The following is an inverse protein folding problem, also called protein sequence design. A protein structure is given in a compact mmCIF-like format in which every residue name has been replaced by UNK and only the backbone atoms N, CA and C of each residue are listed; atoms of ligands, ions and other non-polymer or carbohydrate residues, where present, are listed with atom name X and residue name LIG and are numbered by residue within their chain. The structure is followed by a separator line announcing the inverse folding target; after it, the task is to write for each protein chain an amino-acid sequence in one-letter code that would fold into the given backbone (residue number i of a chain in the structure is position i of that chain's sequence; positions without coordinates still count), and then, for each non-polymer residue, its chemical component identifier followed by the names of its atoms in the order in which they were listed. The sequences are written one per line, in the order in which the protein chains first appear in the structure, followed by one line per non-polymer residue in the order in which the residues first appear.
data_IF_594935257933
#
_entry.id   IF_594935257933
#
_cell.length_a   1.000
_cell.length_b   1.000
_cell.length_c   1.000
_cell.angle_alpha   90.00
_cell.angle_beta   90.00
_cell.angle_gamma   90.00
#
_symmetry.space_group_name_H-M   'P 1'
#
loop_
_entity.id
_entity.type
_entity.pdbx_description
1 polymer ?
#
# COMPACT_ATOMS: atom_id res chain seq x y z
N UNK A 1 -22.86 -17.73 13.78
CA UNK A 1 -21.61 -18.20 14.54
C UNK A 1 -20.05 -17.31 13.18
N UNK A 2 -19.29 -16.56 13.20
CA UNK A 2 -18.04 -16.43 12.66
C UNK A 2 -17.54 -17.94 12.15
N UNK A 3 -17.28 -17.57 11.28
CA UNK A 3 -16.26 -19.00 10.29
C UNK A 3 -14.84 -18.81 11.15
N UNK A 4 -14.49 -19.38 11.62
CA UNK A 4 -13.00 -20.10 12.19
C UNK A 4 -11.70 -20.77 11.43
N UNK A 5 -10.74 -20.06 11.67
CA UNK A 5 -9.18 -20.74 11.26
C UNK A 5 -8.68 -21.39 12.30
N UNK A 6 -8.56 -22.64 12.49
CA UNK A 6 -7.99 -23.12 14.27
C UNK A 6 -6.10 -23.82 13.42
N UNK A 7 -5.26 -23.56 14.14
CA UNK A 7 -3.87 -23.42 13.82
C UNK A 7 -3.89 -25.09 14.52
N UNK A 8 -2.70 -25.67 13.60
CA UNK A 8 -2.23 -26.62 14.48
C UNK A 8 -1.39 -26.09 15.83
N UNK A 9 -1.34 -27.75 16.94
CA UNK A 9 -1.27 -27.56 18.20
C UNK A 9 1.02 -26.77 17.82
N UNK A 10 0.65 -25.22 18.59
CA UNK A 10 1.98 -25.19 18.73
C UNK A 10 2.80 -24.04 17.57
N UNK A 11 1.74 -24.08 16.60
CA UNK A 11 1.48 -23.07 15.12
C UNK A 11 1.34 -21.21 15.55
N UNK A 12 0.50 -21.07 16.75
CA UNK A 12 0.25 -19.94 17.13
C UNK A 12 1.28 -18.85 17.61
N UNK A 13 2.71 -19.28 17.77
CA UNK A 13 3.52 -18.71 18.35
C UNK A 13 4.04 -17.33 17.38
N UNK A 14 3.50 -17.37 15.92
CA UNK A 14 3.53 -16.34 14.98
C UNK A 14 2.83 -15.04 15.65
N UNK A 15 1.36 -15.49 15.81
CA UNK A 15 0.33 -14.71 16.43
C UNK A 15 0.30 -14.25 17.53
N UNK A 16 1.46 -14.58 18.68
CA UNK A 16 1.79 -14.31 19.91
C UNK A 16 2.84 -13.41 19.94
N UNK A 17 3.55 -13.46 18.80
CA UNK A 17 4.40 -12.57 18.02
C UNK A 17 3.88 -11.47 17.38
N UNK A 18 2.54 -11.45 17.54
CA UNK A 18 1.73 -10.31 16.50
C UNK A 18 2.31 -9.99 14.73
N UNK A 19 3.09 -11.49 14.49
CA UNK A 19 3.23 -11.61 12.61
C UNK A 19 1.52 -11.60 12.28
N UNK A 20 1.71 -10.77 10.86
CA UNK A 20 0.81 -10.64 10.22
C UNK A 20 -0.03 -11.34 9.45
N UNK A 21 0.98 -12.88 9.28
CA UNK A 21 0.47 -13.96 8.23
C UNK A 21 -0.04 -15.10 9.05
N UNK A 22 -0.81 -15.97 8.57
CA UNK A 22 -1.03 -17.29 8.86
C UNK A 22 -0.46 -18.53 7.31
N UNK A 23 0.50 -18.97 7.63
CA UNK A 23 0.27 -19.57 6.32
C UNK A 23 -0.10 -20.64 6.25
N UNK A 24 -0.34 -21.70 5.46
CA UNK A 24 -1.64 -22.66 4.83
C UNK A 24 -0.63 -23.69 5.82
N UNK A 25 0.22 -24.43 5.64
CA UNK A 25 0.94 -25.70 6.60
C UNK A 25 0.81 -24.96 8.26
N UNK A 26 0.32 -24.28 9.03
CA UNK A 26 -0.05 -23.61 9.69
C UNK A 26 -1.05 -24.21 10.50
N UNK A 27 -2.19 -24.55 9.32
CA UNK A 27 -3.47 -24.31 9.51
C UNK A 27 -4.15 -26.24 9.95
N UNK A 28 -4.86 -26.28 10.59
CA UNK A 28 -5.29 -27.40 10.72
C UNK A 28 -6.70 -28.23 10.12
N UNK A 29 -7.61 -27.23 11.09
CA UNK A 29 -9.20 -27.15 9.41
C UNK A 29 -9.61 -25.30 9.36
N UNK A 30 -10.34 -25.54 8.85
CA UNK A 30 -11.30 -24.79 9.01
C UNK A 30 -13.01 -25.00 9.72
N UNK A 31 -13.45 -24.31 10.66
CA UNK A 31 -14.63 -24.59 10.86
C UNK A 31 -15.67 -23.21 10.28
N UNK A 32 -16.19 -24.44 9.52
CA UNK A 32 -17.92 -23.01 8.61
C UNK A 32 -16.48 -22.98 6.92
N UNK A 33 -17.20 -21.96 6.27
CA UNK A 33 -17.36 -21.90 4.95
C UNK A 33 -17.18 -20.79 4.67
N UNK A 34 -16.03 -19.72 4.40
CA UNK A 34 -15.51 -18.85 4.33
C UNK A 34 -15.49 -18.58 2.72
N UNK A 35 -15.67 -17.21 2.26
CA UNK A 35 -15.15 -17.12 0.71
C UNK A 35 -13.88 -16.34 0.50
N UNK A 36 -13.35 -16.04 -0.31
CA UNK A 36 -12.25 -15.42 -0.64
C UNK A 36 -11.99 -13.79 -0.16
N UNK A 37 -11.14 -13.74 0.57
CA UNK A 37 -11.08 -12.68 1.14
C UNK A 37 -12.22 -12.03 2.98
N UNK A 38 -13.25 -12.92 2.68
CA UNK A 38 -13.95 -13.05 4.32
C UNK A 38 -13.38 -12.77 5.26
N UNK A 39 -13.83 -12.15 6.59
CA UNK A 39 -13.59 -11.94 7.44
C UNK A 39 -13.72 -13.00 8.60
N UNK A 40 -12.61 -13.73 9.24
CA UNK A 40 -12.84 -14.98 9.88
C UNK A 40 -11.82 -14.54 11.12
N UNK A 41 -12.42 -15.13 12.36
CA UNK A 41 -11.85 -15.37 13.60
C UNK A 41 -10.82 -16.65 13.46
N UNK A 42 -9.60 -16.59 13.71
CA UNK A 42 -8.38 -17.24 14.02
C UNK A 42 -8.13 -17.61 15.38
N UNK A 43 -8.14 -18.83 15.61
CA UNK A 43 -8.25 -19.62 16.73
C UNK A 43 -6.61 -20.56 17.14
N UNK A 44 -6.32 -20.88 18.43
CA UNK A 44 -5.25 -22.09 18.29
C UNK A 44 -6.30 -23.46 18.56
N UNK A 45 -5.35 -24.20 18.70
CA UNK A 45 -5.96 -25.93 18.07
C UNK A 45 -7.14 -26.17 19.78
N UNK A 46 -6.86 -25.17 21.04
CA UNK A 46 -8.03 -25.29 21.64
C UNK A 46 -9.22 -24.35 21.89
N UNK A 47 -9.46 -23.69 20.62
CA UNK A 47 -10.36 -22.43 20.48
C UNK A 47 -10.00 -21.14 21.08
N UNK A 48 -9.10 -21.38 21.54
CA UNK A 48 -8.81 -19.61 22.10
C UNK A 48 -8.50 -18.92 21.20
N UNK A 49 -8.97 -17.98 20.99
CA UNK A 49 -8.85 -16.75 20.36
C UNK A 49 -7.93 -16.13 19.77
N UNK A 50 -7.04 -15.77 18.95
CA UNK A 50 -5.50 -15.01 18.94
C UNK A 50 -5.83 -13.91 17.70
N UNK A 51 -6.71 -13.94 16.80
CA UNK A 51 -6.82 -12.39 15.95
C UNK A 51 -7.85 -12.76 15.04
N UNK A 52 -8.39 -11.72 14.51
CA UNK A 52 -9.30 -11.71 13.33
C UNK A 52 -8.37 -11.13 12.27
N UNK A 53 -8.56 -11.41 11.17
CA UNK A 53 -7.66 -11.63 9.65
C UNK A 53 -9.29 -11.91 8.49
N UNK A 54 -8.27 -11.91 7.30
CA UNK A 54 -9.09 -12.19 6.01
C UNK A 54 -8.71 -13.46 5.67
N UNK A 55 -9.13 -14.14 4.83
CA UNK A 55 -9.66 -15.59 4.98
C UNK A 55 -9.06 -15.49 3.14
N UNK A 56 -7.76 -16.45 2.62
CA UNK A 56 -7.14 -16.35 1.42
C UNK A 56 -7.31 -18.07 1.23
N UNK A 57 -7.96 -18.63 0.37
CA UNK A 57 -8.26 -20.02 0.01
C UNK A 57 -7.14 -20.29 -1.10
N UNK A 58 -6.69 -19.68 -1.95
CA UNK A 58 -6.02 -19.75 -3.24
C UNK A 58 -4.05 -19.74 -2.85
N UNK A 59 -4.59 -18.62 -1.73
CA UNK A 59 -2.82 -18.02 -1.02
C UNK A 59 -1.87 -18.97 -0.62
N UNK A 60 -0.80 -19.43 -0.31
CA UNK A 60 0.15 -19.94 0.80
C UNK A 60 0.17 -19.11 2.04
N UNK A 61 -0.01 -18.05 1.90
CA UNK A 61 -0.68 -16.82 3.35
C UNK A 61 -1.50 -17.26 3.44
N UNK A 62 -2.28 -17.66 3.91
CA UNK A 62 -3.55 -18.75 4.29
C UNK A 62 -4.83 -17.46 5.19
N UNK A 63 -4.26 -16.78 5.68
CA UNK A 63 -5.01 -15.52 6.42
C UNK A 63 -4.10 -14.56 6.65
N UNK A 64 -4.23 -13.72 6.32
CA UNK A 64 -3.98 -12.00 7.15
C UNK A 64 -4.65 -11.55 7.65
N UNK A 65 -3.91 -10.78 9.23
CA UNK A 65 -4.44 -10.55 10.41
C UNK A 65 -4.89 -8.83 9.87
N UNK A 66 -6.56 -8.85 10.31
CA UNK A 66 -6.57 -7.25 10.64
C UNK A 66 -6.33 -6.62 12.02
N UNK A 67 -6.46 -7.34 12.93
CA UNK A 67 -6.75 -7.19 14.05
C UNK A 67 -6.18 -7.95 15.18
N UNK A 68 -5.85 -7.69 16.44
CA UNK A 68 -5.22 -8.54 17.28
C UNK A 68 -6.21 -8.22 18.60
N UNK A 69 -7.27 -7.35 18.83
CA UNK A 69 -8.32 -6.86 19.16
C UNK A 69 -9.68 -7.59 19.50
N UNK A 70 -9.84 -8.35 20.08
CA UNK A 70 -11.59 -9.28 20.22
C UNK A 70 -12.64 -8.39 19.75
N UNK A 71 -12.21 -7.58 20.25
CA UNK A 71 -13.45 -6.05 20.00
C UNK A 71 -13.32 -5.25 18.71
N UNK A 72 -12.41 -4.90 18.13
CA UNK A 72 -12.89 -4.60 16.85
C UNK A 72 -13.23 -5.10 15.87
N UNK A 73 -14.37 -4.64 15.31
CA UNK A 73 -15.03 -4.92 14.05
C UNK A 73 -13.81 -4.69 12.60
N UNK A 74 -14.32 -5.24 11.74
CA UNK A 74 -13.66 -4.43 10.43
C UNK A 74 -14.34 -4.14 9.54
N UNK A 75 -14.44 -2.71 9.45
CA UNK A 75 -15.58 -2.11 9.07
C UNK A 75 -15.45 -0.92 8.17
N UNK A 76 -16.07 -0.10 8.21
CA UNK A 76 -15.59 1.56 7.79
C UNK A 76 -14.76 2.37 8.59
N UNK A 77 -15.25 2.01 10.13
CA UNK A 77 -14.35 2.78 10.87
C UNK A 77 -13.13 2.23 11.25
N UNK A 78 -13.04 1.08 11.12
CA UNK A 78 -11.68 0.55 11.21
C UNK A 78 -10.73 0.86 10.16
N UNK A 79 -11.18 1.26 8.76
CA UNK A 79 -10.36 1.73 8.21
C UNK A 79 -10.07 3.21 8.12
N UNK A 80 -11.09 3.96 8.47
CA UNK A 80 -10.63 5.38 9.24
C UNK A 80 -10.23 5.40 9.92
N UNK A 81 -9.56 5.04 11.33
CA UNK A 81 -8.88 4.65 12.14
C UNK A 81 -7.58 4.32 12.05
N UNK A 82 -7.37 3.67 11.32
CA UNK A 82 -5.87 3.00 10.34
C UNK A 82 -5.30 4.06 9.70
N UNK A 83 -6.33 4.47 8.38
CA UNK A 83 -5.97 5.63 7.61
C UNK A 83 -5.47 6.87 8.27
N UNK A 84 -6.31 7.52 9.30
CA UNK A 84 -5.88 8.97 10.28
C UNK A 84 -4.74 8.27 10.96
N UNK A 85 -4.36 7.27 11.40
CA UNK A 85 -2.87 7.11 12.03
C UNK A 85 -1.63 6.86 11.24
N UNK A 86 -2.04 6.37 10.34
CA UNK A 86 -0.75 6.32 9.11
C UNK A 86 -1.02 8.10 8.64
N UNK A 87 -1.50 8.49 8.32
CA UNK A 87 -2.16 10.13 8.08
C UNK A 87 -0.92 10.84 9.15
N UNK A 88 -1.38 10.91 10.47
CA UNK A 88 -0.40 11.64 11.38
C UNK A 88 1.46 11.00 11.11
N UNK A 89 1.76 9.83 10.54
CA UNK A 89 3.20 9.67 10.63
C UNK A 89 3.62 10.67 9.24
N UNK A 90 2.89 10.55 8.26
CA UNK A 90 3.25 11.10 7.02
C UNK A 90 2.95 12.62 6.63
N UNK A 91 2.06 13.18 7.30
CA UNK A 91 1.85 14.67 7.90
C UNK A 91 3.21 15.96 8.22
N UNK A 92 3.98 14.76 9.19
CA UNK A 92 5.18 15.18 10.12
C UNK A 92 6.38 14.96 8.76
N UNK A 93 6.02 13.73 8.41
CA UNK A 93 6.92 13.38 6.76
C UNK A 93 6.82 15.17 5.85
N UNK A 94 5.88 15.10 5.65
CA UNK A 94 5.71 15.93 4.67
C UNK A 94 5.85 17.49 5.20
N UNK A 95 5.52 17.81 6.11
CA UNK A 95 6.06 18.87 6.94
C UNK A 95 7.55 19.36 6.18
N UNK A 96 7.94 18.63 7.14
CA UNK A 96 9.62 17.95 7.69
C UNK A 96 10.41 18.18 6.42
N UNK A 97 10.37 17.23 5.13
CA UNK A 97 10.86 16.78 3.96
C UNK A 97 10.15 18.04 2.36
N UNK A 98 9.26 18.55 2.78
CA UNK A 98 8.53 19.32 2.06
C UNK A 98 7.74 18.41 0.87
N UNK A 99 6.90 17.91 1.11
CA UNK A 99 6.84 16.16 0.37
C UNK A 99 5.02 16.98 -0.04
N UNK A 100 4.67 17.16 -1.63
CA UNK A 100 3.07 16.84 -1.30
C UNK A 100 2.79 15.18 -1.98
N UNK A 101 3.54 14.25 -1.80
CA UNK A 101 3.66 13.13 -2.39
C UNK A 101 4.17 11.85 -1.28
N UNK A 102 3.75 10.91 -0.94
CA UNK A 102 4.19 10.25 -0.16
C UNK A 102 3.12 8.64 -0.02
N UNK A 103 3.91 7.32 0.50
CA UNK A 103 3.20 6.21 0.50
C UNK A 103 2.76 6.48 2.15
N UNK A 104 0.91 6.69 1.41
CA UNK A 104 0.03 6.82 2.57
C UNK A 104 -0.21 6.08 3.68
N UNK A 105 -0.10 4.25 3.02
CA UNK A 105 -0.52 3.32 3.54
C UNK A 105 0.57 2.32 2.92
N UNK A 106 1.55 1.41 3.75
CA UNK A 106 2.44 0.62 3.34
C UNK A 106 2.07 -0.83 4.25
N UNK A 107 0.78 -1.51 3.71
CA UNK A 107 0.53 -2.65 4.04
C UNK A 107 0.30 -2.84 5.41
N UNK A 108 1.13 -3.94 5.85
CA UNK A 108 1.20 -5.01 7.06
C UNK A 108 1.38 -3.70 7.85
N UNK A 109 2.98 -2.95 7.71
CA UNK A 109 3.54 -1.88 8.44
C UNK A 109 2.70 -0.89 9.04
N UNK A 110 1.23 -0.42 8.19
CA UNK A 110 0.39 0.63 8.88
C UNK A 110 -1.00 -0.35 9.27
N UNK A 111 -0.77 -1.51 9.45
CA UNK A 111 -1.77 -3.05 9.57
C UNK A 111 -3.36 -2.43 9.00
N UNK A 112 -2.57 -2.77 7.93
CA UNK A 112 -3.33 -2.83 6.72
C UNK A 112 -2.90 -3.89 5.43
N UNK A 113 -3.11 -5.51 5.95
CA UNK A 113 -2.07 -6.41 5.50
C UNK A 113 -2.58 -6.68 3.44
N UNK A 114 -1.48 -6.19 3.13
CA UNK A 114 -1.88 -6.35 1.02
C UNK A 114 -2.89 -4.92 1.24
N UNK A 115 -3.15 -3.94 1.37
CA UNK A 115 -3.41 -2.39 1.28
C UNK A 115 -2.21 -1.94 1.08
N UNK A 116 -1.40 -1.23 -0.59
CA UNK A 116 -0.87 -0.08 -0.72
C UNK A 116 -1.78 1.70 -1.20
N UNK A 117 -1.42 2.62 -0.23
CA UNK A 117 -1.60 3.75 -0.83
C UNK A 117 -0.76 4.49 -0.68
N UNK A 118 -0.46 4.81 -2.14
CA UNK A 118 0.15 6.18 -2.60
C UNK A 118 -0.66 7.72 -2.62
N UNK A 119 -0.33 8.61 -2.12
CA UNK A 119 -0.52 9.88 -2.39
C UNK A 119 0.14 10.52 -3.24
N UNK A 120 -0.12 11.46 -4.49
CA UNK A 120 0.31 12.08 -5.23
C UNK A 120 -0.37 13.14 -5.35
N UNK A 121 0.05 14.41 -4.92
CA UNK A 121 -0.82 15.73 -4.86
C UNK A 121 -2.05 15.10 -4.55
N UNK A 122 -3.35 15.54 -5.52
CA UNK A 122 -4.79 15.06 -5.18
C UNK A 122 -5.32 13.92 -5.52
N UNK A 123 -4.32 12.98 -5.74
CA UNK A 123 -4.67 11.23 -6.46
C UNK A 123 -3.95 10.29 -5.01
N UNK A 124 -5.24 9.43 -4.63
CA UNK A 124 -4.77 8.51 -3.63
C UNK A 124 -4.72 6.97 -4.98
N UNK A 125 -3.82 6.37 -4.96
CA UNK A 125 -3.44 5.82 -5.66
C UNK A 125 -3.05 4.11 -4.92
N UNK A 126 -4.35 3.41 -5.22
CA UNK A 126 -4.70 1.73 -4.72
C UNK A 126 -3.71 0.70 -5.31
N UNK A 127 -3.28 0.05 -4.05
CA UNK A 127 -3.22 -1.30 -4.60
C UNK A 127 -3.38 -2.55 -3.71
N UNK A 128 -4.04 -3.41 -3.98
CA UNK A 128 -5.17 -4.47 -3.28
C UNK A 128 -4.47 -5.38 -3.44
N UNK A 129 -3.68 -6.07 -2.68
CA UNK A 129 -3.23 -7.20 -3.10
C UNK A 129 -2.94 -8.04 -2.48
N UNK A 130 -4.24 -8.25 -1.72
CA UNK A 130 -4.38 -9.50 -0.89
C UNK A 130 -6.06 -10.09 -0.99
N UNK A 131 -6.18 -11.13 -0.76
CA UNK A 131 -7.69 -11.41 -1.03
C UNK A 131 -8.61 -10.80 0.18
N UNK A 132 -8.23 -10.23 1.45
CA UNK A 132 -8.99 -9.22 2.02
C UNK A 132 -8.87 -8.26 1.72
N UNK A 133 -7.73 -7.38 1.19
CA UNK A 133 -7.79 -6.10 0.58
C UNK A 133 -8.85 -6.01 -0.09
N UNK A 134 -9.47 -6.95 -2.03
CA UNK A 134 -10.11 -6.54 -2.58
C UNK A 134 -11.62 -6.77 -1.99
N UNK A 135 -12.10 -7.78 -1.03
CA UNK A 135 -13.24 -8.19 -0.43
C UNK A 135 -13.20 -6.76 0.73
N UNK A 136 -13.08 -6.38 1.45
CA UNK A 136 -12.57 -4.50 1.83
C UNK A 136 -13.20 -3.63 1.00
N UNK A 137 -13.10 -3.43 -0.42
CA UNK A 137 -12.41 -2.77 -1.22
C UNK A 137 -13.93 -1.65 -0.62
N UNK A 138 -14.86 -2.02 -0.49
CA UNK A 138 -16.11 -1.01 -0.35
C UNK A 138 -15.82 -0.46 0.53
N UNK A 139 -15.99 -0.71 1.79
CA UNK A 139 -15.76 0.25 3.53
C UNK A 139 -13.75 0.35 3.18
N UNK A 140 -13.06 0.45 1.95
CA UNK A 140 -12.06 1.27 2.26
C UNK A 140 -12.39 2.37 1.54
N UNK A 141 -13.14 2.30 0.38
CA UNK A 141 -12.89 3.28 -0.74
C UNK A 141 -14.21 4.61 0.20
N UNK A 142 -15.27 3.75 1.41
CA UNK A 142 -16.17 4.82 1.95
C UNK A 142 -15.25 5.31 2.76
N UNK A 143 -14.19 4.61 3.21
CA UNK A 143 -13.04 5.25 4.82
C UNK A 143 -12.38 6.61 3.84
N UNK A 144 -12.04 6.37 2.49
CA UNK A 144 -11.10 7.22 1.60
C UNK A 144 -11.73 8.46 1.36
N UNK A 145 -13.11 8.09 0.84
CA UNK A 145 -13.86 9.25 0.42
C UNK A 145 -14.30 10.57 1.47
N UNK A 146 -14.66 10.07 3.02
CA UNK A 146 -14.62 10.12 4.05
C UNK A 146 -13.49 11.38 4.40
N UNK A 147 -12.44 10.59 4.66
CA UNK A 147 -11.35 11.33 5.24
C UNK A 147 -10.56 11.92 4.05
N UNK A 148 -10.52 12.07 2.55
CA UNK A 148 -10.20 12.79 1.33
C UNK A 148 -11.16 13.28 0.90
N UNK A 149 -12.13 14.20 0.88
CA UNK A 149 -13.21 14.21 0.05
C UNK A 149 -13.26 14.57 -1.52
N UNK A 150 -11.36 15.42 -0.90
CA UNK A 150 -11.51 16.32 -2.30
C UNK A 150 -10.28 15.56 -3.24
N UNK A 151 -10.24 14.18 -3.16
CA UNK A 151 -8.96 13.45 -3.46
C UNK A 151 -9.93 12.62 -4.24
N UNK A 152 -9.06 12.49 -5.61
CA UNK A 152 -9.58 11.54 -6.85
C UNK A 152 -8.57 9.99 -6.55
N UNK A 153 -9.78 8.96 -6.61
CA UNK A 153 -9.19 7.34 -6.29
C UNK A 153 -8.64 6.67 -7.45
N UNK A 154 -7.51 6.24 -7.87
CA UNK A 154 -7.77 5.29 -8.72
C UNK A 154 -6.99 4.31 -8.32
N UNK A 155 -6.88 2.94 -9.06
CA UNK A 155 -6.61 1.88 -8.57
C UNK A 155 -5.70 1.33 -9.91
N UNK A 156 -4.63 0.84 -9.21
CA UNK A 156 -3.30 0.11 -9.99
C UNK A 156 -2.70 -1.08 -8.97
N UNK A 157 -4.43 -1.99 -9.13
CA UNK A 157 -3.70 -3.63 -8.82
C UNK A 157 -3.43 -4.42 -10.33
N UNK A 158 -2.96 -3.63 -10.82
CA UNK A 158 -2.15 -4.52 -11.93
C UNK A 158 -0.82 -5.41 -12.14
N UNK A 159 -0.77 -5.70 -10.31
CA UNK A 159 0.24 -6.50 -10.21
C UNK A 159 0.30 -7.87 -10.25
N UNK A 160 1.22 -8.49 -10.40
CA UNK A 160 1.12 -10.21 -10.68
C UNK A 160 1.18 -10.71 -9.41
N UNK A 161 1.39 -10.55 -8.43
CA UNK A 161 0.95 -10.95 -7.03
C UNK A 161 -0.48 -11.21 -6.68
N UNK A 162 -1.22 -10.60 -7.20
CA UNK A 162 -3.17 -10.73 -6.86
C UNK A 162 -3.09 -12.09 -7.91
N UNK A 163 -2.70 -12.90 -8.86
CA UNK A 163 -2.68 -14.54 -9.02
C UNK A 163 -1.84 -15.38 -8.43
N UNK A 164 -1.74 -14.97 -7.09
CA UNK A 164 -1.02 -15.35 -6.03
C UNK A 164 -2.01 -15.64 -5.21
N UNK A 165 -2.65 -14.88 -5.03
CA UNK A 165 -4.44 -14.76 -4.43
C UNK A 165 -5.37 -15.45 -5.03
N UNK A 166 -5.17 -15.75 -6.17
CA UNK A 166 -6.92 -16.24 -7.25
C UNK A 166 -7.28 -15.03 -7.21
N UNK A 167 -6.98 -13.89 -8.00
CA UNK A 167 -7.50 -12.74 -8.19
C UNK A 167 -7.22 -12.09 -9.66
N UNK A 168 -7.88 -11.54 -10.08
CA UNK A 168 -7.59 -11.03 -11.40
C UNK A 168 -6.85 -9.71 -11.23
N UNK A 169 -6.55 -9.08 -12.60
CA UNK A 169 -5.63 -7.80 -12.54
C UNK A 169 -6.51 -7.08 -12.54
N UNK A 170 -6.60 -5.92 -12.08
CA UNK A 170 -7.24 -4.61 -11.83
C UNK A 170 -7.06 -3.21 -12.24
N UNK A 171 -6.98 -2.19 -12.70
CA UNK A 171 -6.55 -0.81 -12.65
C UNK A 171 -7.48 0.07 -13.61
N UNK A 172 -7.66 1.21 -13.27
CA UNK A 172 -8.37 2.05 -13.33
C UNK A 172 -9.14 3.23 -12.57
N UNK A 173 -9.91 4.50 -13.03
CA UNK A 173 -10.34 5.24 -11.91
C UNK A 173 -11.59 4.65 -10.80
N UNK A 174 -11.50 4.60 -10.19
CA UNK A 174 -12.55 4.61 -8.55
C UNK A 174 -13.53 5.56 -8.70
N UNK A 175 -12.79 6.60 -8.43
CA UNK A 175 -13.81 8.28 -8.15
C UNK A 175 -12.95 9.60 -8.66
N UNK A 176 -13.56 10.52 -9.05
CA UNK A 176 -12.86 11.83 -9.03
C UNK A 176 -12.74 11.82 -10.59
N UNK A 177 -11.47 12.77 -10.87
CA UNK A 177 -11.28 13.08 -11.81
C UNK A 177 -9.75 11.73 -12.54
N UNK A 178 -9.42 11.95 -13.85
CA UNK A 178 -9.02 10.66 -14.27
C UNK A 178 -7.22 12.00 -14.41
N UNK A 179 -6.25 11.31 -13.74
CA UNK A 179 -5.03 11.82 -13.53
C UNK A 179 -4.22 11.94 -15.05
N UNK A 180 -3.99 13.01 -15.08
CA UNK A 180 -3.50 13.79 -16.47
C UNK A 180 -2.32 12.56 -17.06
N UNK A 181 -1.86 12.46 -18.04
CA UNK A 181 -0.55 11.79 -18.32
C UNK A 181 0.39 12.03 -17.75
N UNK A 182 1.16 13.43 -17.20
CA UNK A 182 1.84 13.46 -16.72
C UNK A 182 1.74 14.53 -15.27
N UNK A 183 1.71 13.68 -14.16
CA UNK A 183 1.55 14.72 -12.79
C UNK A 183 2.89 15.25 -12.36
N UNK A 184 2.53 16.64 -12.09
CA UNK A 184 4.07 17.11 -11.36
C UNK A 184 3.78 16.84 -9.64
N UNK A 185 5.02 16.35 -8.86
CA UNK A 185 4.88 16.15 -7.27
C UNK A 185 6.15 17.15 -6.85
N UNK A 186 6.54 17.16 -5.78
CA UNK A 186 7.36 17.87 -5.22
C UNK A 186 7.89 16.74 -4.18
N UNK A 187 9.25 16.97 -3.43
CA UNK A 187 10.15 16.57 -2.99
C UNK A 187 11.37 16.93 -2.33
N UNK A 188 11.40 17.77 -1.19
CA UNK A 188 12.76 17.97 -0.91
C UNK A 188 13.42 19.45 -2.16
N UNK A 189 12.34 20.47 -2.57
CA UNK A 189 12.01 21.34 -3.61
C UNK A 189 12.37 20.83 -4.44
N UNK A 190 12.38 19.59 -5.28
CA UNK A 190 12.30 19.30 -6.73
C UNK A 190 10.63 18.73 -7.53
N UNK A 191 10.92 19.56 -8.11
CA UNK A 191 9.48 18.59 -8.97
C UNK A 191 10.14 17.61 -9.81
N UNK A 192 9.26 16.62 -10.01
CA UNK A 192 9.22 15.29 -10.76
C UNK A 192 7.72 15.17 -11.07
N UNK A 193 7.80 14.51 -12.34
CA UNK A 193 6.65 14.01 -13.09
C UNK A 193 6.40 12.56 -12.86
N UNK A 194 5.11 12.35 -12.65
CA UNK A 194 4.69 10.94 -12.63
C UNK A 194 3.75 10.81 -13.46
N UNK A 195 3.82 9.37 -14.00
CA UNK A 195 2.35 9.02 -14.76
C UNK A 195 1.82 7.50 -14.43
N UNK A 196 0.45 8.20 -12.99
CA UNK A 196 -0.18 7.39 -12.85
C UNK A 196 -0.73 6.02 -13.45
N UNK A 197 -1.13 6.26 -14.79
CA UNK A 197 -1.93 5.70 -15.50
C UNK A 197 -0.96 4.30 -16.00
N UNK A 198 0.18 4.71 -16.55
CA UNK A 198 1.08 3.55 -17.14
C UNK A 198 2.61 3.60 -16.64
N UNK A 199 2.62 4.19 -15.37
CA UNK A 199 3.78 4.76 -14.66
C UNK A 199 3.84 3.06 -13.92
N UNK A 200 5.67 3.05 -13.53
CA UNK A 200 5.90 1.71 -12.66
C UNK A 200 5.34 1.66 -11.61
N UNK A 201 4.77 0.38 -11.06
CA UNK A 201 3.99 0.13 -9.44
C UNK A 201 2.61 1.29 -9.43
N UNK A 202 2.96 2.06 -9.25
CA UNK A 202 1.80 2.93 -8.75
C UNK A 202 1.83 4.19 -9.29
N UNK A 203 3.27 4.39 -9.91
CA UNK A 203 3.86 5.24 -10.84
C UNK A 203 4.60 6.06 -11.24
N UNK A 204 5.08 6.03 -9.51
CA UNK A 204 6.38 6.56 -9.04
C UNK A 204 7.14 5.47 -7.97
N UNK A 205 9.20 5.45 -7.74
CA UNK A 205 9.34 5.17 -7.22
C UNK A 205 9.46 6.26 -5.38
N UNK A 206 8.48 6.16 -4.64
CA UNK A 206 8.71 7.32 -3.47
C UNK A 206 9.34 6.82 -2.87
N UNK A 207 9.77 5.13 -2.50
CA UNK A 207 10.81 4.37 -1.95
C UNK A 207 12.24 5.15 -2.01
N UNK A 208 12.55 5.89 -3.06
CA UNK A 208 13.90 6.14 -3.40
C UNK A 208 14.26 7.62 -3.23
N UNK A 209 13.28 8.18 -2.51
CA UNK A 209 13.51 9.64 -2.35
C UNK A 209 14.50 10.15 -1.43
N UNK A 210 14.84 9.14 -0.08
CA UNK A 210 16.55 9.34 0.42
C UNK A 210 17.57 9.41 -0.27
N UNK A 211 17.24 8.09 -1.15
CA UNK A 211 18.70 7.81 -2.01
C UNK A 211 18.56 8.97 -3.20
N UNK A 212 18.01 9.75 -3.46
CA UNK A 212 17.70 11.13 -4.45
C UNK A 212 18.16 11.47 -3.97
N UNK A 213 18.17 12.34 -2.93
CA UNK A 213 18.05 13.41 -1.82
C UNK A 213 19.79 13.32 -0.98
N UNK A 214 19.86 11.99 -0.64
CA UNK A 214 21.47 11.75 -0.36
C UNK A 214 22.12 12.10 -1.83
N UNK A 215 22.29 11.74 -2.91
CA UNK A 215 22.63 11.72 -4.22
C UNK A 215 23.55 12.89 -4.38
N UNK A 216 22.39 13.84 -4.01
CA UNK A 216 22.88 15.94 -4.38
C UNK A 216 24.34 15.57 -3.64
N UNK A 217 24.73 15.08 -2.79
CA UNK A 217 25.28 15.40 -1.58
C UNK A 217 26.88 14.92 -2.04
N UNK A 218 26.74 13.96 -3.44
CA UNK A 218 28.48 13.31 -3.45
C UNK A 218 28.50 13.87 -5.19
N UNK A 219 27.63 14.49 -5.91
CA UNK A 219 27.79 14.47 -7.59
C UNK A 219 28.67 16.15 -7.91
N UNK A 220 28.78 17.14 -6.80
CA UNK A 220 29.03 18.59 -7.16
C UNK A 220 30.40 18.56 -7.72
N UNK A 221 30.43 18.46 -9.20
CA UNK A 221 31.68 19.39 -10.13
C UNK A 221 31.94 17.55 -10.52
N UNK A 222 31.47 16.61 -10.90
CA UNK A 222 31.64 15.45 -11.01
C UNK A 222 30.46 15.11 -12.53
N UNK A 223 31.10 14.49 -13.37
CA UNK A 223 30.83 13.28 -14.13
C UNK A 223 29.98 12.08 -13.58
N UNK A 224 28.37 12.05 -13.80
CA UNK A 224 27.63 10.76 -13.10
C UNK A 224 26.68 10.38 -14.58
N UNK A 225 27.01 8.85 -13.92
CA UNK A 225 26.53 7.95 -14.90
C UNK A 225 25.34 7.47 -14.24
N UNK A 226 24.01 7.33 -14.43
CA UNK A 226 22.87 6.69 -13.91
C UNK A 226 22.31 5.89 -14.91
N UNK A 227 22.61 4.16 -14.40
CA UNK A 227 21.98 3.51 -15.08
C UNK A 227 20.63 3.42 -14.58
N UNK A 228 19.91 2.55 -15.88
CA UNK A 228 18.25 2.59 -15.35
C UNK A 228 17.47 3.49 -15.13
N UNK A 229 17.96 4.84 -15.78
CA UNK A 229 17.19 6.05 -14.99
C UNK A 229 15.66 5.86 -14.91
N UNK A 230 14.68 5.21 -15.56
CA UNK A 230 13.53 5.18 -15.73
C UNK A 230 12.68 5.82 -15.78
N UNK A 231 12.62 6.89 -15.38
CA UNK A 231 12.31 8.63 -15.91
C UNK A 231 13.33 9.30 -16.21
N UNK A 232 13.88 10.48 -17.03
CA UNK A 232 14.85 11.30 -17.51
C UNK A 232 15.18 12.11 -16.15
N UNK A 233 15.54 11.52 -14.90
CA UNK A 233 15.39 12.54 -13.79
C UNK A 233 17.02 13.19 -13.79
N UNK A 234 17.89 13.22 -14.30
CA UNK A 234 19.48 13.42 -14.45
C UNK A 234 19.22 14.46 -15.83
N UNK A 235 17.95 15.26 -16.10
CA UNK A 235 18.34 16.58 -16.88
C UNK A 235 19.03 17.63 -15.79
N UNK A 236 20.07 17.92 -15.57
CA UNK A 236 21.36 18.73 -15.13
C UNK A 236 20.45 19.95 -14.20
N UNK A 237 20.77 19.56 -13.16
CA UNK A 237 20.70 20.33 -11.95
C UNK A 237 21.75 21.01 -12.37
N UNK A 238 21.27 22.52 -13.14
CA UNK A 238 22.15 23.68 -13.14
C UNK A 238 21.99 24.16 -11.74
N UNK A 239 23.13 25.16 -11.47
CA UNK A 239 23.52 25.82 -9.88
C UNK A 239 22.49 26.81 -9.31
N UNK A 240 21.01 26.92 -10.28
CA UNK A 240 20.31 28.09 -10.41
C UNK A 240 18.37 27.50 -10.28
N UNK A 241 18.36 26.61 -10.12
CA UNK A 241 17.09 25.64 -9.74
C UNK A 241 16.29 26.12 -10.66
N UNK A 242 16.61 26.57 -12.33
CA UNK A 242 15.69 26.42 -12.92
C UNK A 242 15.80 25.60 -14.20
N UNK A 243 14.77 24.78 -14.60
CA UNK A 243 14.69 23.51 -15.91
C UNK A 243 15.12 24.52 -17.05
N UNK A 244 15.91 24.39 -17.67
CA UNK A 244 16.34 24.61 -19.31
C UNK A 244 15.69 23.88 -20.25
N UNK A 245 15.16 24.05 -21.27
CA UNK A 245 14.76 22.90 -22.36
C UNK A 245 15.86 22.96 -23.25
N UNK A 246 16.54 21.92 -23.85
CA UNK A 246 17.29 21.56 -24.51
C UNK A 246 17.92 20.19 -25.14
N UNK A 247 17.64 20.03 -26.66
CA UNK A 247 18.00 19.44 -27.35
C UNK A 247 18.11 17.78 -27.15
N UNK A 248 17.33 17.02 -27.79
CA UNK A 248 17.51 15.50 -28.77
C UNK A 248 19.05 15.31 -29.10
N UNK A 249 19.08 14.00 -29.07
CA UNK A 249 20.01 13.25 -29.36
C UNK A 249 19.59 12.24 -28.88
#
# INVERSE_FOLDING_TARGET
MSVRLVLAKGREKSLLRRHPWVFSGAVARMEGKASLGETIDIVDHQGKWLARGAYSPASQIRARVWTFDPSESIDIAFFSRRLQQAQKWRDWLAQKDGLDSYRLIAGESDGLPGITIDRFGNFLVLQLLSAGAEYQRAALISALQTLYPECSIYDRSDVAVRKKEGMELTQGPVTGELPPALLPIEEHGMKLLVDIQHGHKTGYYLDQRDSRLATRRYVENKRVLNCFSLYRWFRRIGTDGRLQPGCQR
#
